data_IF_626049187472
#
_entry.id   IF_626049187472
#
_cell.length_a   1.000
_cell.length_b   1.000
_cell.length_c   1.000
_cell.angle_alpha   90.00
_cell.angle_beta   90.00
_cell.angle_gamma   90.00
#
_symmetry.space_group_name_H-M   'P 1'
#
loop_
_entity.id
_entity.type
_entity.pdbx_description
1 polymer ?
#
# COMPACT_ATOMS: atom_id res chain seq x y z
N UNK A 1 -9.13 46.15 73.57
CA UNK A 1 -9.57 45.44 72.10
C UNK A 1 -8.57 44.41 71.39
N UNK A 2 -9.45 43.75 71.57
CA UNK A 2 -8.74 42.39 70.83
C UNK A 2 -8.58 42.16 69.14
N UNK A 3 -7.87 42.58 68.92
CA UNK A 3 -8.09 42.04 67.11
C UNK A 3 -8.29 40.60 66.69
N UNK A 4 -8.84 39.89 66.28
CA UNK A 4 -9.42 38.73 66.09
C UNK A 4 -8.81 38.55 64.49
N UNK A 5 -7.66 38.08 64.02
CA UNK A 5 -7.05 37.68 62.44
C UNK A 5 -7.72 36.40 62.13
N UNK A 6 -8.95 36.78 61.38
CA UNK A 6 -9.22 35.25 60.31
C UNK A 6 -8.47 35.08 59.08
N UNK A 7 -7.59 33.80 59.44
CA UNK A 7 -7.20 33.29 58.62
C UNK A 7 -7.59 32.09 57.65
N UNK A 8 -7.71 32.47 56.48
CA UNK A 8 -8.96 31.71 55.32
C UNK A 8 -7.51 31.26 54.76
N UNK A 9 -7.50 29.78 54.90
CA UNK A 9 -7.21 28.65 54.32
C UNK A 9 -7.82 28.27 52.96
N UNK A 10 -7.02 28.62 51.98
CA UNK A 10 -7.63 28.05 50.52
C UNK A 10 -7.02 26.91 50.14
N UNK A 11 -7.83 25.99 50.17
CA UNK A 11 -7.39 24.49 49.47
C UNK A 11 -7.80 24.32 48.21
N UNK A 12 -6.79 24.53 47.38
CA UNK A 12 -6.24 24.56 46.03
C UNK A 12 -6.53 22.98 45.61
N UNK A 13 -7.47 22.42 45.25
CA UNK A 13 -7.81 21.33 45.06
C UNK A 13 -7.50 21.05 43.68
N UNK A 14 -6.08 20.10 43.40
CA UNK A 14 -5.26 19.80 42.10
C UNK A 14 -6.28 19.15 41.81
N UNK A 15 -7.22 18.86 40.47
CA UNK A 15 -8.04 18.38 39.87
C UNK A 15 -6.75 17.77 38.78
N UNK A 16 -6.14 16.54 38.90
CA UNK A 16 -4.83 15.63 37.94
C UNK A 16 -6.14 15.24 36.80
N UNK A 17 -6.14 15.86 35.96
CA UNK A 17 -6.10 15.47 34.57
C UNK A 17 -5.70 14.42 34.26
N UNK A 18 -6.08 13.03 34.57
CA UNK A 18 -5.80 11.97 33.74
C UNK A 18 -5.66 11.99 32.73
N UNK A 19 -4.35 12.16 32.25
CA UNK A 19 -4.15 12.10 30.48
C UNK A 19 -3.75 10.61 30.89
N UNK A 20 -4.45 9.68 30.45
CA UNK A 20 -4.28 8.45 29.42
C UNK A 20 -3.35 8.57 28.49
N UNK A 21 -2.48 8.61 28.96
CA UNK A 21 -1.25 7.94 27.52
C UNK A 21 -1.65 6.57 26.87
N UNK A 22 -2.15 6.67 26.08
CA UNK A 22 -2.47 5.64 25.56
C UNK A 22 -1.13 5.16 25.17
N UNK A 23 -0.81 4.33 25.88
CA UNK A 23 0.56 3.76 25.61
C UNK A 23 0.17 2.92 23.87
N UNK A 24 1.53 3.62 23.17
CA UNK A 24 1.82 3.03 22.26
C UNK A 24 2.62 1.58 22.52
N UNK A 25 1.57 0.67 22.50
CA UNK A 25 2.19 -0.58 22.31
C UNK A 25 2.52 -0.33 21.08
N UNK A 26 3.75 -0.52 20.94
CA UNK A 26 4.80 -0.94 19.94
C UNK A 26 4.18 -2.22 18.98
N UNK A 27 3.23 -1.89 17.94
CA UNK A 27 2.57 -3.03 17.79
C UNK A 27 4.23 -3.91 17.04
N UNK A 28 4.39 -5.62 16.86
CA UNK A 28 5.52 -5.75 16.59
C UNK A 28 5.05 -6.51 15.15
N UNK A 29 3.73 -6.71 14.70
CA UNK A 29 3.77 -6.89 13.20
C UNK A 29 2.55 -5.64 12.47
N UNK A 30 3.17 -4.83 11.18
CA UNK A 30 2.13 -3.94 10.83
C UNK A 30 2.54 -4.18 9.38
N UNK A 31 1.71 -3.46 8.32
CA UNK A 31 1.85 -2.86 7.15
C UNK A 31 2.07 -1.49 7.04
N UNK A 32 2.76 -0.90 6.16
CA UNK A 32 3.50 0.30 6.20
C UNK A 32 3.38 0.67 4.85
N UNK A 33 1.97 1.96 4.20
CA UNK A 33 2.43 2.72 3.15
C UNK A 33 3.90 3.49 2.54
N UNK A 34 4.13 3.06 1.68
CA UNK A 34 5.42 3.13 0.95
C UNK A 34 5.38 3.93 -0.51
N UNK A 35 3.91 3.99 -1.00
CA UNK A 35 4.00 4.70 -1.88
C UNK A 35 2.39 4.32 -2.56
N UNK A 36 1.77 5.70 -3.01
CA UNK A 36 0.14 5.70 -3.49
C UNK A 36 -0.30 5.68 -4.70
N UNK A 37 1.22 6.39 -5.59
CA UNK A 37 0.52 6.86 -6.78
C UNK A 37 0.50 4.87 -7.69
N UNK A 38 -0.40 5.35 -9.21
CA UNK A 38 -0.18 4.48 -10.09
C UNK A 38 0.93 4.55 -10.79
N UNK A 39 1.79 3.71 -11.60
CA UNK A 39 2.96 3.57 -12.23
C UNK A 39 3.73 4.54 -12.64
N UNK A 40 2.82 5.37 -13.14
CA UNK A 40 3.89 6.54 -13.57
C UNK A 40 4.50 7.49 -12.33
N UNK A 41 3.62 7.82 -11.09
CA UNK A 41 4.07 8.22 -10.00
C UNK A 41 3.39 9.10 -10.17
N UNK A 42 3.86 10.59 -9.38
CA UNK A 42 3.34 11.78 -9.07
C UNK A 42 3.73 13.09 -8.82
N UNK A 43 4.86 13.72 -9.24
CA UNK A 43 4.11 14.09 -10.50
C UNK A 43 4.59 12.86 -12.01
N UNK A 44 3.40 13.23 -12.66
CA UNK A 44 3.11 11.78 -13.56
C UNK A 44 4.64 12.90 -14.68
N UNK A 45 5.10 11.70 -15.84
CA UNK A 45 6.16 12.31 -17.00
C UNK A 45 5.54 13.07 -18.08
N UNK A 46 6.01 14.43 -18.35
CA UNK A 46 5.09 15.09 -19.13
C UNK A 46 3.86 15.17 -18.98
N UNK A 47 3.42 15.07 -17.37
CA UNK A 47 1.91 16.38 -17.27
C UNK A 47 2.51 17.64 -17.12
N UNK A 48 1.18 18.68 -17.72
CA UNK A 48 1.30 20.03 -17.79
C UNK A 48 0.10 20.49 -17.38
N UNK A 49 -0.52 19.56 -16.58
CA UNK A 49 -1.88 19.95 -16.30
C UNK A 49 -1.76 20.24 -14.37
N UNK A 50 -2.89 21.82 -13.73
CA UNK A 50 -2.81 21.60 -12.74
C UNK A 50 -1.86 20.95 -11.62
N UNK A 51 -2.69 19.58 -11.17
CA UNK A 51 -2.01 18.51 -10.77
C UNK A 51 -0.48 18.34 -10.49
N UNK A 52 0.00 18.12 -11.58
CA UNK A 52 1.55 18.12 -12.24
C UNK A 52 2.28 19.35 -11.64
N UNK A 53 1.45 20.47 -12.09
CA UNK A 53 1.95 22.16 -11.89
C UNK A 53 2.36 22.50 -10.58
N UNK A 54 1.17 22.08 -9.63
CA UNK A 54 1.26 22.30 -7.95
C UNK A 54 2.43 21.73 -7.40
N UNK A 55 3.39 20.78 -8.11
CA UNK A 55 4.06 19.77 -7.25
C UNK A 55 5.54 20.77 -7.84
N UNK A 56 5.68 21.48 -8.80
CA UNK A 56 6.88 22.17 -9.76
C UNK A 56 6.77 23.39 -8.79
N UNK A 57 5.51 23.93 -8.59
CA UNK A 57 5.50 25.27 -7.52
C UNK A 57 5.79 24.73 -6.48
N UNK A 58 6.22 23.99 -5.55
CA UNK A 58 6.66 23.67 -4.44
C UNK A 58 5.01 23.29 -3.31
N UNK A 59 4.04 22.90 -3.83
CA UNK A 59 2.67 23.44 -3.10
C UNK A 59 2.43 21.94 -3.02
N UNK A 60 2.68 21.15 -3.54
CA UNK A 60 2.25 19.50 -3.18
C UNK A 60 3.93 18.85 -2.84
N UNK A 61 3.33 17.74 -2.28
CA UNK A 61 4.63 17.15 -2.32
C UNK A 61 4.57 15.87 -3.42
N UNK A 62 6.11 15.32 -3.65
CA UNK A 62 6.12 13.70 -4.34
C UNK A 62 5.00 12.82 -3.63
N UNK A 63 4.28 12.21 -4.69
CA UNK A 63 3.94 10.49 -4.45
C UNK A 63 4.80 9.77 -5.08
N UNK A 64 5.16 8.56 -4.29
CA UNK A 64 5.63 7.70 -4.82
C UNK A 64 4.72 6.66 -5.68
N UNK A 65 5.48 5.90 -6.48
CA UNK A 65 4.20 4.50 -6.97
C UNK A 65 4.33 3.49 -5.75
N UNK A 66 2.74 3.03 -5.73
CA UNK A 66 1.74 1.57 -5.18
C UNK A 66 3.16 1.08 -4.13
N UNK A 67 3.23 1.06 -3.23
CA UNK A 67 4.29 0.05 -2.73
C UNK A 67 3.21 -0.10 -1.11
N UNK A 68 3.71 -1.75 -0.43
CA UNK A 68 3.58 -1.35 0.77
C UNK A 68 4.25 -2.04 1.70
N UNK A 69 5.20 -1.83 2.94
CA UNK A 69 6.39 -2.54 3.54
C UNK A 69 5.26 -3.42 4.82
N UNK A 70 5.57 -4.82 4.82
CA UNK A 70 5.33 -5.12 5.53
C UNK A 70 6.19 -5.74 6.52
N UNK A 71 6.14 -5.56 8.21
CA UNK A 71 7.37 -5.68 9.09
C UNK A 71 6.71 -5.80 10.03
N UNK A 72 7.68 -7.35 10.10
CA UNK A 72 7.79 -8.37 11.30
C UNK A 72 8.81 -7.51 12.92
N UNK A 73 8.73 -7.27 13.23
CA UNK A 73 9.33 -6.62 14.85
C UNK A 73 10.41 -7.90 15.62
N UNK A 74 9.37 -8.62 15.83
CA UNK A 74 9.38 -9.85 16.63
C UNK A 74 10.23 -10.98 16.01
N UNK A 75 10.41 -11.35 14.88
CA UNK A 75 10.95 -12.11 14.06
C UNK A 75 12.14 -11.31 13.35
N UNK A 76 12.14 -9.71 13.19
CA UNK A 76 13.14 -8.86 12.74
C UNK A 76 13.42 -9.60 10.84
N UNK A 77 12.24 -9.19 10.43
CA UNK A 77 12.02 -9.23 8.85
C UNK A 77 11.26 -8.72 8.54
N UNK A 78 11.23 -8.49 6.96
CA UNK A 78 10.95 -6.89 6.45
C UNK A 78 10.73 -7.31 5.15
N UNK A 79 9.29 -7.26 4.55
CA UNK A 79 8.78 -7.67 3.07
C UNK A 79 8.45 -6.30 2.15
N UNK A 80 8.54 -6.55 1.15
CA UNK A 80 7.99 -5.42 0.13
C UNK A 80 6.65 -6.02 -0.86
N UNK A 81 6.29 -5.13 -1.17
CA UNK A 81 4.55 -5.39 -2.20
C UNK A 81 5.15 -4.57 -2.83
N UNK A 82 5.37 -5.02 -4.32
CA UNK A 82 5.86 -4.17 -5.42
C UNK A 82 7.36 -3.84 -5.37
N UNK A 83 8.02 -3.76 -6.39
CA UNK A 83 9.46 -3.49 -6.77
C UNK A 83 9.41 -2.06 -8.20
N UNK A 84 8.79 -1.00 -7.20
CA UNK A 84 8.64 0.22 -8.01
C UNK A 84 9.83 1.19 -8.89
N UNK A 85 9.10 1.24 -9.37
CA UNK A 85 10.51 2.81 -9.68
C UNK A 85 10.83 3.68 -8.95
N UNK A 86 10.19 3.70 -7.29
CA UNK A 86 11.00 4.44 -6.20
C UNK A 86 11.33 3.70 -5.31
N UNK A 87 11.59 2.36 -5.79
CA UNK A 87 12.11 1.32 -4.59
C UNK A 87 13.26 1.50 -3.95
N UNK A 88 14.03 2.52 -4.42
CA UNK A 88 15.63 2.92 -3.49
C UNK A 88 15.27 3.94 -2.47
N UNK A 89 14.32 4.84 -2.37
CA UNK A 89 13.86 5.41 -1.25
C UNK A 89 12.83 4.78 -0.70
N UNK A 90 11.57 3.97 -1.23
CA UNK A 90 11.24 2.44 -0.35
C UNK A 90 11.74 1.82 0.58
N UNK A 91 12.66 1.60 0.10
CA UNK A 91 14.13 0.55 0.87
C UNK A 91 14.77 1.42 1.89
N UNK A 92 15.02 2.22 1.45
CA UNK A 92 15.81 3.19 2.61
C UNK A 92 14.45 3.92 3.85
N UNK A 93 13.61 4.11 3.55
CA UNK A 93 12.22 3.89 4.40
C UNK A 93 11.62 3.26 5.00
N UNK A 94 12.04 2.00 4.93
CA UNK A 94 11.83 0.84 5.56
C UNK A 94 13.13 0.07 6.74
N UNK A 95 14.27 0.95 6.12
CA UNK A 95 15.47 0.89 6.63
C UNK A 95 15.37 1.78 8.25
N UNK A 96 15.48 2.59 7.54
CA UNK A 96 15.72 4.18 8.64
C UNK A 96 14.63 3.96 9.29
N UNK A 97 12.80 4.18 9.21
CA UNK A 97 11.73 4.65 10.23
C UNK A 97 11.15 3.07 10.39
N UNK A 98 11.22 1.97 10.15
CA UNK A 98 10.86 0.88 10.45
C UNK A 98 11.36 -0.21 11.33
N UNK A 99 12.09 -0.92 10.13
CA UNK A 99 13.22 -1.94 10.70
C UNK A 99 14.46 -1.96 10.00
N UNK A 100 15.29 -1.58 11.06
CA UNK A 100 17.07 -1.81 10.55
C UNK A 100 17.29 -3.41 10.70
N UNK A 101 18.09 -4.19 9.94
CA UNK A 101 18.76 -5.13 10.24
C UNK A 101 19.54 -5.63 8.94
N UNK A 102 20.41 -6.87 9.60
CA UNK A 102 21.18 -7.20 8.00
C UNK A 102 21.09 -7.54 6.95
N UNK A 103 19.81 -7.39 6.89
CA UNK A 103 19.21 -8.25 5.28
C UNK A 103 18.67 -6.36 4.74
N UNK A 104 18.64 -6.06 3.61
CA UNK A 104 17.93 -4.75 2.64
C UNK A 104 16.46 -5.32 3.05
N UNK A 105 16.03 -6.56 2.26
CA UNK A 105 14.90 -7.00 2.81
C UNK A 105 14.83 -8.49 2.51
N UNK A 106 13.68 -8.91 3.27
CA UNK A 106 13.75 -10.61 3.47
C UNK A 106 12.81 -11.11 2.19
N UNK A 107 12.23 -10.17 1.53
CA UNK A 107 11.80 -10.88 0.11
C UNK A 107 10.72 -9.50 -0.50
N UNK A 108 10.62 -10.10 -1.48
CA UNK A 108 9.96 -8.63 -2.47
C UNK A 108 8.47 -9.87 -3.06
N UNK A 109 6.91 -9.20 -2.85
CA UNK A 109 5.95 -9.99 -3.65
C UNK A 109 6.02 -8.63 -4.50
N UNK A 110 5.62 -9.30 -6.08
CA UNK A 110 5.10 -8.67 -6.98
C UNK A 110 3.97 -9.36 -8.01
N UNK A 111 2.84 -8.34 -7.95
CA UNK A 111 1.67 -8.64 -8.29
C UNK A 111 1.56 -9.01 -9.86
N UNK A 112 2.29 -8.20 -10.93
CA UNK A 112 1.87 -8.51 -12.22
C UNK A 112 3.01 -7.47 -13.03
N UNK A 113 3.42 -7.61 -14.34
CA UNK A 113 4.46 -7.44 -15.20
C UNK A 113 4.00 -5.86 -15.59
N UNK A 114 3.19 -4.87 -14.89
CA UNK A 114 3.25 -3.89 -15.85
C UNK A 114 4.49 -2.85 -14.81
N UNK A 115 5.03 -2.01 -15.27
CA UNK A 115 6.22 -1.40 -15.24
C UNK A 115 6.34 -0.50 -13.54
N UNK A 116 5.59 -0.17 -13.27
CA UNK A 116 4.88 0.40 -11.95
C UNK A 116 5.60 -0.51 -10.58
N UNK A 117 5.49 -1.94 -11.10
CA UNK A 117 5.15 -3.12 -10.07
C UNK A 117 6.58 -3.71 -9.82
N UNK A 118 7.20 -3.96 -10.80
CA UNK A 118 8.38 -4.79 -11.01
C UNK A 118 9.43 -4.53 -12.23
N UNK A 119 9.54 -2.77 -12.57
CA UNK A 119 10.76 -2.25 -13.15
C UNK A 119 12.04 -2.18 -11.91
N UNK A 120 11.50 -1.99 -10.63
CA UNK A 120 12.51 -1.52 -9.54
C UNK A 120 13.19 -2.82 -8.83
N UNK A 121 12.79 -4.00 -9.53
CA UNK A 121 13.76 -5.11 -9.71
C UNK A 121 15.32 -5.28 -10.12
N UNK A 122 15.25 -4.05 -11.05
CA UNK A 122 17.03 -3.51 -11.84
C UNK A 122 18.05 -3.02 -10.48
N UNK A 123 17.67 -2.40 -9.52
CA UNK A 123 18.45 -2.14 -8.59
C UNK A 123 18.84 -2.90 -7.48
N UNK A 124 18.09 -4.22 -8.17
CA UNK A 124 19.11 -5.26 -6.93
C UNK A 124 20.93 -6.09 -7.75
N UNK A 125 20.32 -5.71 -9.44
CA UNK A 125 21.35 -5.88 -9.94
C UNK A 125 22.86 -5.36 -9.50
N UNK A 126 24.03 -5.62 -10.08
CA UNK A 126 25.44 -5.39 -9.36
C UNK A 126 25.99 -3.55 -9.62
N UNK A 127 24.85 -3.31 -10.53
CA UNK A 127 24.91 -2.05 -11.04
C UNK A 127 24.66 -0.49 -10.11
N UNK A 128 23.73 -1.26 -9.39
CA UNK A 128 23.33 -0.90 -7.92
C UNK A 128 23.52 -1.31 -6.75
N UNK A 129 22.48 -2.52 -6.14
CA UNK A 129 22.80 -2.97 -4.88
C UNK A 129 23.85 -3.84 -4.78
N UNK A 130 23.84 -5.07 -5.46
CA UNK A 130 24.46 -6.02 -6.18
C UNK A 130 24.88 -6.92 -4.79
N UNK A 131 24.05 -6.80 -4.42
CA UNK A 131 22.87 -8.02 -3.65
C UNK A 131 22.81 -9.57 -3.99
N UNK A 132 22.75 -10.33 -3.62
CA UNK A 132 22.49 -12.03 -4.11
C UNK A 132 21.54 -12.11 -3.19
N UNK A 133 21.01 -13.20 -3.99
CA UNK A 133 19.67 -14.41 -3.38
C UNK A 133 18.61 -13.38 -2.65
N UNK A 134 18.28 -12.19 -3.34
CA UNK A 134 16.86 -11.30 -2.61
C UNK A 134 15.89 -12.25 -3.11
N UNK A 135 15.00 -12.71 -1.73
CA UNK A 135 13.88 -13.51 -2.33
C UNK A 135 12.98 -12.70 -3.45
N UNK A 136 12.10 -13.55 -4.16
CA UNK A 136 11.54 -12.53 -5.14
C UNK A 136 9.80 -13.56 -5.25
N UNK A 137 8.93 -13.41 -4.73
CA UNK A 137 7.47 -13.98 -4.88
C UNK A 137 6.70 -13.05 -6.12
N UNK A 138 6.88 -14.70 -6.83
CA UNK A 138 6.07 -14.47 -8.23
C UNK A 138 5.44 -15.63 -8.97
N UNK A 139 4.43 -15.21 -9.15
CA UNK A 139 3.42 -16.26 -10.37
C UNK A 139 4.14 -17.03 -11.42
N UNK A 140 3.88 -17.81 -12.15
CA UNK A 140 4.71 -18.68 -12.62
C UNK A 140 5.22 -18.17 -14.26
N UNK A 141 3.73 -17.21 -14.76
CA UNK A 141 4.49 -16.49 -15.96
C UNK A 141 4.86 -15.22 -15.54
N UNK A 142 4.93 -14.34 -14.59
CA UNK A 142 5.45 -13.17 -14.20
C UNK A 142 7.19 -13.76 -14.02
N UNK A 143 7.17 -15.49 -13.31
CA UNK A 143 8.62 -15.52 -13.18
C UNK A 143 9.44 -15.74 -14.43
N UNK A 144 8.60 -16.84 -15.80
CA UNK A 144 8.96 -16.63 -16.53
C UNK A 144 9.47 -15.47 -17.51
N UNK A 145 8.40 -14.40 -17.16
CA UNK A 145 8.94 -13.03 -18.06
C UNK A 145 10.02 -12.91 -17.86
N UNK A 146 10.41 -12.88 -16.21
CA UNK A 146 11.31 -12.24 -15.60
C UNK A 146 12.46 -12.79 -16.35
N UNK A 147 12.81 -14.30 -16.49
CA UNK A 147 13.68 -15.08 -17.14
C UNK A 147 14.09 -15.24 -18.13
N UNK A 148 12.86 -14.88 -18.99
CA UNK A 148 13.52 -14.78 -20.33
C UNK A 148 13.61 -13.51 -21.40
N UNK A 149 13.60 -12.12 -20.61
CA UNK A 149 13.98 -11.07 -20.87
C UNK A 149 14.84 -9.98 -20.35
N UNK A 150 15.47 -9.75 -21.31
CA UNK A 150 16.76 -8.82 -20.78
C UNK A 150 16.17 -7.12 -19.91
N UNK A 151 16.97 -6.81 -19.85
CA UNK A 151 17.88 -7.25 -18.64
C UNK A 151 17.24 -7.83 -17.00
N UNK A 152 16.25 -7.71 -16.73
CA UNK A 152 15.94 -8.94 -15.61
C UNK A 152 16.10 -10.21 -15.68
N UNK A 153 16.78 -10.87 -16.85
CA UNK A 153 17.57 -12.19 -16.77
C UNK A 153 18.75 -12.19 -16.71
N UNK A 154 19.52 -11.31 -16.72
CA UNK A 154 21.00 -10.87 -15.98
C UNK A 154 20.61 -11.09 -14.40
N UNK A 155 19.76 -10.38 -13.67
CA UNK A 155 19.04 -10.38 -12.28
C UNK A 155 19.04 -11.90 -11.54
N UNK A 156 18.77 -12.69 -12.37
CA UNK A 156 18.42 -14.65 -12.23
C UNK A 156 19.90 -14.85 -12.27
N UNK A 157 20.49 -15.16 -13.53
CA UNK A 157 21.99 -15.69 -14.18
C UNK A 157 23.10 -14.94 -13.01
N UNK A 158 23.17 -13.63 -12.48
CA UNK A 158 23.86 -13.46 -11.43
C UNK A 158 23.71 -13.55 -10.65
N UNK A 159 22.01 -14.51 -9.90
CA UNK A 159 22.04 -15.19 -8.72
C UNK A 159 22.08 -13.29 -7.76
N UNK A 160 21.34 -12.20 -8.31
CA UNK A 160 21.33 -11.48 -7.56
C UNK A 160 20.00 -11.27 -7.07
N UNK A 161 18.84 -12.07 -7.85
CA UNK A 161 17.03 -12.38 -7.31
C UNK A 161 17.46 -14.49 -6.85
N UNK A 162 16.22 -14.53 -6.63
CA UNK A 162 15.98 -16.00 -6.06
C UNK A 162 14.84 -15.85 -6.30
N UNK A 163 13.66 -16.57 -6.81
CA UNK A 163 12.23 -16.84 -7.01
C UNK A 163 11.76 -18.10 -5.59
N UNK A 164 11.19 -17.52 -5.40
CA UNK A 164 9.91 -18.39 -4.65
C UNK A 164 8.89 -17.96 -5.33
N UNK A 165 8.57 -19.39 -5.79
CA UNK A 165 6.95 -19.79 -6.75
C UNK A 165 6.03 -19.62 -5.90
N UNK A 166 5.24 -18.64 -6.17
CA UNK A 166 3.48 -18.21 -5.89
C UNK A 166 2.57 -19.52 -6.83
N UNK A 167 1.45 -19.71 -6.14
CA UNK A 167 0.61 -20.43 -6.89
C UNK A 167 -0.84 -19.91 -6.33
N UNK A 168 -1.69 -19.91 -7.17
CA UNK A 168 -3.07 -19.60 -6.86
C UNK A 168 -3.40 -19.82 -5.24
N UNK A 169 -4.22 -19.37 -4.24
CA UNK A 169 -4.79 -19.73 -3.27
C UNK A 169 -4.01 -20.46 -2.19
N UNK A 170 -3.01 -20.45 -2.93
CA UNK A 170 -1.65 -21.51 -1.28
C UNK A 170 -0.91 -20.69 -0.98
N UNK A 171 -1.10 -20.56 0.43
CA UNK A 171 -0.56 -19.60 1.72
C UNK A 171 1.26 -20.30 1.48
N UNK A 172 1.69 -18.92 1.48
CA UNK A 172 2.69 -18.86 1.94
C UNK A 172 3.32 -18.88 3.22
N UNK A 173 3.34 -19.63 4.28
CA UNK A 173 3.92 -19.13 5.27
C UNK A 173 5.88 -18.04 5.51
N UNK A 174 5.44 -17.12 6.02
CA UNK A 174 6.50 -16.16 6.05
C UNK A 174 7.34 -16.36 7.30
N UNK A 175 6.52 -17.00 8.29
CA UNK A 175 7.25 -17.06 10.06
C UNK A 175 5.97 -17.70 10.98
N UNK A 176 6.30 -17.81 11.91
CA UNK A 176 5.16 -18.93 12.96
C UNK A 176 4.02 -17.95 13.12
N UNK A 177 3.26 -16.85 12.60
CA UNK A 177 2.51 -16.01 12.46
C UNK A 177 1.92 -15.35 11.39
N UNK A 178 3.14 -14.71 10.21
CA UNK A 178 2.96 -13.94 9.18
C UNK A 178 2.71 -15.24 7.84
N UNK A 179 1.49 -14.71 7.17
CA UNK A 179 1.05 -15.44 6.17
C UNK A 179 0.80 -14.68 4.58
N UNK A 180 1.00 -15.21 3.81
CA UNK A 180 0.29 -14.26 2.64
C UNK A 180 0.10 -15.01 1.29
N UNK A 181 -1.00 -14.90 0.82
CA UNK A 181 -1.72 -15.86 -0.03
C UNK A 181 -2.33 -15.45 -0.80
N UNK A 182 -1.70 -15.70 -2.71
CA UNK A 182 -1.89 -14.95 -3.60
C UNK A 182 -3.54 -15.60 -3.53
N UNK A 183 -4.34 -14.45 -4.62
CA UNK A 183 -5.31 -14.66 -5.37
C UNK A 183 -5.36 -14.06 -6.70
N UNK A 184 -5.68 -14.44 -7.76
CA UNK A 184 -6.11 -14.28 -9.44
C UNK A 184 -7.13 -13.43 -9.32
N UNK A 185 -6.85 -11.93 -10.01
CA UNK A 185 -7.62 -10.78 -10.27
C UNK A 185 -7.42 -11.02 -11.66
N UNK A 186 -8.90 -10.11 -12.50
CA UNK A 186 -8.40 -10.13 -13.55
C UNK A 186 -8.07 -8.33 -14.06
N UNK A 187 -7.17 -8.63 -14.80
CA UNK A 187 -6.32 -7.53 -15.40
C UNK A 187 -5.68 -7.78 -16.81
N UNK A 188 -5.35 -6.75 -17.16
CA UNK A 188 -4.48 -7.05 -18.66
C UNK A 188 -2.74 -8.13 -18.01
N UNK A 189 -3.30 -9.37 -19.05
CA UNK A 189 -2.18 -10.65 -18.60
C UNK A 189 -1.25 -10.64 -19.65
N UNK A 190 -1.24 -9.22 -20.26
CA UNK A 190 -0.04 -9.92 -21.33
C UNK A 190 1.29 -10.69 -21.10
N UNK A 191 2.09 -10.48 -19.74
CA UNK A 191 3.10 -10.88 -19.58
C UNK A 191 2.93 -11.54 -18.52
N UNK A 192 2.33 -11.97 -17.67
CA UNK A 192 2.25 -12.47 -16.48
C UNK A 192 0.97 -12.57 -15.62
N UNK A 193 0.33 -13.56 -15.02
CA UNK A 193 -1.27 -13.67 -14.22
C UNK A 193 -0.70 -11.93 -13.61
N UNK A 194 -2.26 -11.75 -12.98
CA UNK A 194 -1.93 -10.33 -11.87
C UNK A 194 -2.94 -11.23 -10.76
N UNK A 195 -2.27 -10.71 -9.60
CA UNK A 195 -2.91 -10.68 -8.22
C UNK A 195 -2.54 -9.83 -7.42
N UNK A 196 -3.74 -10.52 -6.63
CA UNK A 196 -4.04 -9.91 -4.97
C UNK A 196 -2.96 -10.34 -4.04
N UNK A 197 -3.07 -9.96 -3.11
CA UNK A 197 -2.36 -10.53 -1.60
C UNK A 197 -3.47 -10.67 -0.30
N UNK A 198 -3.87 -11.71 0.10
CA UNK A 198 -4.00 -11.80 1.59
C UNK A 198 -2.64 -12.01 2.71
N UNK A 199 -3.41 -10.63 3.16
CA UNK A 199 -1.97 -10.73 4.41
C UNK A 199 -2.38 -10.95 5.58
N UNK A 200 -2.21 -12.01 6.62
CA UNK A 200 -2.17 -12.09 7.95
C UNK A 200 -1.23 -12.38 8.65
N UNK A 201 -1.45 -11.75 9.64
CA UNK A 201 -0.64 -11.07 10.55
C UNK A 201 -1.16 -12.19 12.15
N UNK A 202 -1.09 -11.93 13.41
CA UNK A 202 -0.87 -12.37 14.26
C UNK A 202 -2.73 -11.98 15.23
N UNK A 203 -3.26 -11.22 14.37
CA UNK A 203 -4.77 -10.38 14.95
C UNK A 203 -4.96 -9.99 13.94
N UNK A 204 -4.67 -9.32 13.08
CA UNK A 204 -5.14 -9.09 11.62
C UNK A 204 -4.90 -9.54 10.56
N UNK A 205 -5.65 -8.87 9.72
CA UNK A 205 -5.41 -9.43 8.29
C UNK A 205 -5.69 -8.39 7.43
N UNK A 206 -5.09 -8.71 5.91
CA UNK A 206 -5.29 -7.29 4.92
C UNK A 206 -5.55 -7.80 3.57
N UNK A 207 -6.53 -7.17 2.47
CA UNK A 207 -6.23 -7.01 1.32
C UNK A 207 -5.28 -6.21 0.49
N UNK A 208 -4.75 -6.34 -0.52
CA UNK A 208 -3.65 -5.71 -1.15
C UNK A 208 -4.35 -6.13 -2.71
N UNK A 209 -4.87 -5.16 -3.25
CA UNK A 209 -5.25 -5.13 -4.63
C UNK A 209 -5.24 -3.85 -5.53
N UNK A 210 -4.23 -3.64 -5.69
CA UNK A 210 -3.47 -2.45 -5.80
C UNK A 210 -4.00 -2.11 -7.47
N UNK A 211 -4.49 -3.32 -8.40
CA UNK A 211 -4.47 -3.14 -9.70
C UNK A 211 -5.40 -4.44 -10.37
N UNK A 212 -6.66 -4.20 -10.89
CA UNK A 212 -7.43 -5.07 -11.26
C UNK A 212 -8.49 -4.11 -12.33
N UNK A 213 -9.26 -5.07 -13.13
CA UNK A 213 -10.32 -4.56 -13.99
C UNK A 213 -11.57 -4.57 -13.21
N UNK A 214 -12.58 -3.89 -14.26
CA UNK A 214 -13.82 -4.10 -12.91
C UNK A 214 -14.14 -5.23 -12.28
N UNK A 215 -14.80 -4.53 -10.91
CA UNK A 215 -15.31 -6.13 -10.22
C UNK A 215 -16.24 -6.58 -10.68
N UNK A 216 -17.04 -6.02 -11.67
CA UNK A 216 -17.40 -7.22 -11.86
C UNK A 216 -17.26 -8.03 -13.05
N UNK A 217 -16.29 -8.58 -13.39
CA UNK A 217 -15.25 -9.23 -13.98
C UNK A 217 -14.70 -10.50 -13.28
N UNK A 218 -14.11 -9.77 -12.15
CA UNK A 218 -13.96 -11.15 -10.78
C UNK A 218 -14.54 -11.46 -10.58
N UNK A 219 -14.15 -12.96 -10.34
CA UNK A 219 -14.88 -14.34 -9.51
C UNK A 219 -15.92 -14.43 -8.57
N UNK A 220 -15.15 -13.52 -7.55
CA UNK A 220 -15.28 -12.56 -6.34
C UNK A 220 -16.18 -11.73 -6.06
N UNK A 221 -16.88 -11.60 -5.49
CA UNK A 221 -17.53 -10.29 -4.89
C UNK A 221 -16.80 -9.41 -3.85
N UNK A 222 -16.11 -8.20 -4.17
CA UNK A 222 -15.33 -7.50 -3.16
C UNK A 222 -15.72 -7.05 -2.36
N UNK A 223 -17.19 -6.74 -1.95
CA UNK A 223 -17.96 -6.35 -1.03
C UNK A 223 -17.69 -7.86 0.55
N UNK A 224 -17.81 -9.04 0.03
CA UNK A 224 -18.05 -10.02 0.78
C UNK A 224 -16.57 -10.42 1.30
N UNK A 225 -15.38 -10.17 0.72
CA UNK A 225 -13.94 -10.24 0.49
C UNK A 225 -13.89 -9.14 1.35
N UNK A 226 -13.66 -8.12 1.38
CA UNK A 226 -14.16 -6.93 1.95
C UNK A 226 -14.13 -7.49 3.80
N UNK A 227 -15.51 -7.94 3.75
CA UNK A 227 -15.93 -8.32 5.21
C UNK A 227 -14.92 -9.52 5.60
N UNK A 228 -13.99 -10.21 5.36
CA UNK A 228 -13.29 -11.36 5.83
C UNK A 228 -12.07 -10.92 6.59
N UNK A 229 -12.05 -9.66 5.82
CA UNK A 229 -10.55 -8.74 6.63
C UNK A 229 -11.05 -7.33 7.64
N UNK A 230 -9.44 -7.16 7.92
CA UNK A 230 -9.33 -6.15 9.10
C UNK A 230 -9.51 -4.59 8.22
N UNK A 231 -8.51 -4.96 6.38
CA UNK A 231 -8.28 -3.72 6.11
C UNK A 231 -8.49 -4.03 4.14
N UNK A 232 -8.63 -3.59 3.68
CA UNK A 232 -8.70 -3.81 2.04
C UNK A 232 -7.94 -2.71 1.38
N UNK A 233 -6.97 -2.59 0.83
CA UNK A 233 -6.18 -1.86 0.30
C UNK A 233 -6.53 -1.80 -1.50
N UNK A 234 -7.74 -1.34 -2.08
CA UNK A 234 -8.27 -1.09 -3.07
C UNK A 234 -7.78 -0.39 -3.95
N UNK A 235 -7.42 -1.12 -5.24
CA UNK A 235 -7.94 -0.04 -6.80
C UNK A 235 -8.48 1.01 -6.88
N UNK A 236 -7.81 2.59 -6.84
CA UNK A 236 -8.61 3.88 -6.62
C UNK A 236 -7.64 4.49 -7.89
N UNK A 237 -7.23 3.78 -9.19
CA UNK A 237 -6.59 4.71 -10.44
C UNK A 237 -7.27 5.77 -10.81
N UNK A 238 -8.79 6.12 -11.06
CA UNK A 238 -9.48 6.96 -11.44
C UNK A 238 -10.67 7.13 -10.16
N UNK A 239 -10.79 8.08 -10.30
CA UNK A 239 -12.33 8.77 -9.31
C UNK A 239 -13.02 8.36 -9.79
N UNK A 240 -13.62 8.90 -11.47
CA UNK A 240 -14.96 8.78 -12.33
C UNK A 240 -14.34 8.85 -13.63
N UNK A 241 -15.52 8.83 -14.37
CA UNK A 241 -16.10 8.55 -15.96
C UNK A 241 -15.30 10.53 -16.21
N UNK A 242 -14.60 10.19 -17.39
CA UNK A 242 -14.32 11.43 -17.75
C UNK A 242 -12.82 12.05 -17.50
N UNK A 243 -12.22 11.29 -16.60
CA UNK A 243 -10.97 12.03 -15.53
C UNK A 243 -9.66 12.29 -16.57
N UNK A 244 -9.65 11.34 -18.01
CA UNK A 244 -8.82 11.34 -18.97
C UNK A 244 -9.35 11.97 -20.00
N UNK A 245 -8.51 12.58 -21.30
CA UNK A 245 -8.66 12.62 -22.02
C UNK A 245 -8.77 11.59 -23.39
N UNK A 246 -9.40 10.65 -22.88
CA UNK A 246 -9.69 9.33 -23.94
C UNK A 246 -10.50 8.38 -23.04
N UNK A 247 -11.37 7.60 -24.29
CA UNK A 247 -12.77 6.79 -23.60
C UNK A 247 -12.55 5.76 -22.92
N UNK A 248 -12.92 5.87 -21.70
CA UNK A 248 -12.88 5.48 -20.31
C UNK A 248 -13.05 3.79 -20.54
N UNK A 249 -13.85 3.44 -21.24
CA UNK A 249 -14.62 2.27 -21.66
C UNK A 249 -13.24 1.54 -22.03
N UNK A 250 -12.57 2.21 -22.21
CA UNK A 250 -10.52 1.13 -22.65
C UNK A 250 -9.83 1.41 -21.52
N UNK A 251 -10.31 2.12 -20.25
CA UNK A 251 -9.98 1.92 -18.87
C UNK A 251 -10.29 0.70 -18.30
N UNK A 252 -9.23 0.07 -17.76
CA UNK A 252 -9.94 -1.17 -17.24
C UNK A 252 -10.51 -1.51 -15.72
N UNK A 253 -9.65 0.09 -14.96
CA UNK A 253 -9.84 -0.06 -13.83
C UNK A 253 -11.47 -0.02 -13.21
N UNK A 254 -11.62 -0.23 -11.87
CA UNK A 254 -13.00 0.71 -10.96
C UNK A 254 -12.58 1.77 -11.13
N UNK A 255 -13.86 2.63 -11.12
CA UNK A 255 -13.86 3.96 -10.62
C UNK A 255 -14.00 3.97 -8.95
N UNK A 256 -13.40 4.63 -8.25
CA UNK A 256 -13.75 5.19 -7.20
C UNK A 256 -15.44 5.30 -6.67
N UNK A 257 -15.63 5.59 -7.60
CA UNK A 257 -17.48 6.20 -7.70
C UNK A 257 -18.06 4.72 -7.93
N UNK A 258 -17.43 4.25 -8.55
CA UNK A 258 -18.32 2.44 -8.84
C UNK A 258 -18.03 1.59 -7.21
N UNK A 259 -16.86 1.96 -6.61
CA UNK A 259 -16.43 1.15 -5.65
C UNK A 259 -17.29 1.31 -4.79
N UNK A 260 -17.57 2.81 -4.22
CA UNK A 260 -18.37 3.43 -3.12
C UNK A 260 -19.70 3.06 -3.71
N UNK A 261 -20.26 2.75 -4.98
CA UNK A 261 -21.89 2.14 -5.42
C UNK A 261 -22.02 0.77 -4.44
N UNK A 262 -21.23 0.01 -4.96
CA UNK A 262 -21.13 -1.48 -4.58
C UNK A 262 -20.95 -1.23 -3.18
N UNK A 263 -20.92 -0.25 -2.11
CA UNK A 263 -20.55 -0.34 -0.78
C UNK A 263 -21.73 0.29 -0.03
N UNK A 264 -22.48 0.86 -1.01
CA UNK A 264 -23.81 2.36 -0.29
C UNK A 264 -24.31 1.69 0.89
N UNK A 265 -24.65 0.55 0.67
CA UNK A 265 -25.54 -0.21 1.72
C UNK A 265 -25.09 -0.53 2.88
N UNK A 266 -23.47 -1.01 2.79
CA UNK A 266 -22.78 -1.62 3.94
C UNK A 266 -22.66 -0.57 5.18
N UNK A 267 -22.41 -1.38 6.19
CA UNK A 267 -22.22 -0.39 7.03
C UNK A 267 -20.92 0.28 7.48
N UNK A 268 -21.14 1.45 8.55
CA UNK A 268 -19.85 2.39 8.68
C UNK A 268 -18.61 1.47 8.85
N UNK A 269 -18.68 0.20 9.73
CA UNK A 269 -17.82 -0.82 9.90
C UNK A 269 -16.84 -1.58 8.67
N UNK A 270 -17.88 -2.04 7.69
CA UNK A 270 -17.43 -2.29 6.59
C UNK A 270 -16.73 -1.53 5.44
N UNK A 271 -17.33 -0.40 5.55
CA UNK A 271 -16.82 1.16 4.20
C UNK A 271 -15.25 1.36 5.25
N UNK A 272 -15.36 1.35 6.48
CA UNK A 272 -14.27 1.47 7.37
C UNK A 272 -12.85 0.71 7.31
N UNK A 273 -12.96 -0.45 6.36
CA UNK A 273 -11.91 -1.31 6.13
C UNK A 273 -11.56 -1.37 4.87
N UNK A 274 -12.00 0.02 3.67
CA UNK A 274 -11.66 -0.10 2.58
C UNK A 274 -11.13 1.29 2.21
N UNK A 275 -9.68 0.97 1.87
CA UNK A 275 -8.66 1.98 1.85
C UNK A 275 -7.86 1.65 0.48
N UNK A 276 -8.62 3.42 -0.16
CA UNK A 276 -8.19 3.47 -1.61
C UNK A 276 -6.59 4.03 -1.59
N UNK A 277 -5.86 3.07 -2.55
CA UNK A 277 -4.44 2.99 -3.25
C UNK A 277 -4.68 3.11 -4.59
N UNK A 278 -3.31 3.81 -5.37
CA UNK A 278 -2.84 3.06 -6.30
C UNK A 278 -3.61 4.35 -7.27
N UNK A 279 -3.41 5.44 -7.15
CA UNK A 279 -4.29 6.83 -7.55
C UNK A 279 -3.42 7.06 -8.86
N UNK A 280 -4.22 7.67 -9.99
CA UNK A 280 -3.40 8.05 -10.84
C UNK A 280 -2.86 9.71 -10.63
N UNK A 281 -2.08 10.15 -11.57
CA UNK A 281 -2.02 11.69 -11.28
C UNK A 281 -3.12 12.58 -11.63
N UNK A 282 -3.95 12.34 -12.23
CA UNK A 282 -5.57 13.12 -12.17
C UNK A 282 -6.13 12.76 -11.51
N UNK A 283 -6.43 11.56 -10.71
CA UNK A 283 -7.11 11.74 -9.59
C UNK A 283 -7.11 12.41 -8.32
N UNK A 284 -8.54 13.27 -7.99
CA UNK A 284 -8.81 14.44 -7.18
C UNK A 284 -8.61 13.22 -5.70
N UNK A 285 -8.51 12.61 -5.53
CA UNK A 285 -8.25 11.76 -4.60
C UNK A 285 -7.20 11.83 -4.10
N UNK A 286 -6.10 11.67 -5.05
CA UNK A 286 -4.66 11.91 -4.47
C UNK A 286 -4.27 13.13 -3.64
N UNK A 287 -5.20 14.00 -3.92
CA UNK A 287 -4.38 15.29 -3.01
C UNK A 287 -5.31 14.99 -1.52
N UNK A 288 -4.45 15.45 -0.78
CA UNK A 288 -4.84 15.39 0.54
C UNK A 288 -6.57 16.01 1.28
N UNK A 289 -6.39 17.37 0.57
CA UNK A 289 -7.51 18.16 0.80
C UNK A 289 -8.61 18.78 0.29
N UNK A 290 -8.71 17.18 -0.90
CA UNK A 290 -9.51 17.59 -2.03
C UNK A 290 -11.24 17.23 -1.63
N UNK A 291 -11.87 17.76 -2.19
CA UNK A 291 -13.56 18.05 -1.55
C UNK A 291 -13.80 16.20 -1.88
N UNK A 292 -13.31 15.48 -3.03
CA UNK A 292 -14.07 14.32 -3.51
C UNK A 292 -13.19 13.19 -2.26
N UNK A 293 -11.95 13.84 -2.02
CA UNK A 293 -11.58 12.80 -0.29
C UNK A 293 -12.04 13.28 0.67
N UNK A 294 -12.17 14.10 0.78
CA UNK A 294 -13.31 14.62 2.45
C UNK A 294 -14.70 13.94 2.57
N UNK A 295 -15.50 14.16 1.14
CA UNK A 295 -16.99 13.88 1.05
C UNK A 295 -16.94 12.49 1.22
N UNK A 296 -16.22 11.42 0.67
CA UNK A 296 -15.99 9.81 1.03
C UNK A 296 -15.38 9.60 2.63
N UNK A 297 -14.38 10.35 3.03
CA UNK A 297 -13.83 10.05 4.25
C UNK A 297 -15.17 10.27 5.61
N UNK A 298 -16.40 11.24 4.72
CA UNK A 298 -17.25 11.31 6.27
C UNK A 298 -18.09 9.98 5.65
N UNK A 299 -17.89 9.53 4.57
CA UNK A 299 -18.61 8.31 4.44
C UNK A 299 -18.03 7.18 5.18
N UNK A 300 -17.08 6.91 5.87
CA UNK A 300 -15.94 6.36 6.26
C UNK A 300 -15.34 5.29 5.03
N UNK A 301 -14.62 6.01 3.87
CA UNK A 301 -14.06 5.13 3.21
C UNK A 301 -12.26 6.10 3.91
N UNK A 302 -11.18 5.18 3.63
CA UNK A 302 -10.26 5.79 4.20
C UNK A 302 -8.97 5.85 2.58
N UNK A 303 -8.46 6.43 2.74
CA UNK A 303 -7.14 7.21 1.80
C UNK A 303 -5.61 6.15 2.14
N UNK A 304 -4.93 5.73 1.38
CA UNK A 304 -3.53 5.45 1.69
C UNK A 304 -2.58 6.79 1.45
N UNK A 305 -1.96 6.59 2.42
CA UNK A 305 -1.41 8.08 2.79
C UNK A 305 -0.02 7.52 3.39
N UNK A 306 1.36 7.57 2.44
CA UNK A 306 2.46 7.39 3.03
C UNK A 306 3.06 7.60 4.12
N UNK A 307 3.67 6.45 4.78
CA UNK A 307 4.20 6.47 6.45
C UNK A 307 2.99 6.08 7.12
N UNK A 308 1.79 5.82 6.82
CA UNK A 308 0.82 4.85 7.88
C UNK A 308 0.60 3.80 8.14
N UNK A 309 0.84 3.44 8.77
CA UNK A 309 0.61 2.27 9.73
C UNK A 309 -0.49 1.40 9.82
N UNK A 310 -0.74 0.17 9.70
CA UNK A 310 -1.90 -0.83 9.88
C UNK A 310 -1.37 -1.81 10.82
N UNK A 311 -1.82 -2.35 12.00
CA UNK A 311 -1.23 -3.18 12.84
C UNK A 311 -1.98 -4.38 11.81
N UNK A 312 -1.41 -5.91 12.38
CA UNK A 312 -1.59 -7.05 11.86
C UNK A 312 -1.62 -7.91 12.98
#
# INVERSE_FOLDING_TARGET
>A
MKKISFLILFIITFIGCNYNDESNEITNQYITILGTAQDGGFPHIGCQKKCCDDFYKGVSPKQKVVSLGLIDREAQQKFLFEATPDISTQLADLEKNHLRTSTIIDGVFITHAHMGHYAGLLYFGKEALGKKNIPVYAMPKMKNFLINNGPWSQLVTTKNIAFSNLRKDKVVQLNNSLKVTPFLVPHRDEFSETVGYKIEGKNKSALFIPDINKWSLWEKNIVEEVKKVDYAFLDATFFKEGEINRPMSEVPHPFIEETVDLFKNESLTTKNKVIFIHFNHTNPALQPISKERNELTLLGYKFATEGKRFEL
#
